data_IF_938017680801
#
_entry.id   IF_938017680801
#
_cell.length_a   1.000
_cell.length_b   1.000
_cell.length_c   1.000
_cell.angle_alpha   90.00
_cell.angle_beta   90.00
_cell.angle_gamma   90.00
#
_symmetry.space_group_name_H-M   'P 1'
#
loop_
_entity.id
_entity.type
_entity.pdbx_description
1 polymer ?
#
# COMPACT_ATOMS: atom_id res chain seq x y z
N UNK A 1 1.68 -3.21 36.53
CA UNK A 1 2.45 -3.31 34.89
C UNK A 1 2.17 -2.00 34.25
N UNK A 2 3.24 -1.15 34.06
CA UNK A 2 3.66 0.03 33.65
C UNK A 2 3.12 0.05 32.14
N UNK A 3 2.54 0.47 31.76
CA UNK A 3 1.54 0.33 29.74
C UNK A 3 2.79 0.92 29.46
N UNK A 4 3.36 0.74 28.21
CA UNK A 4 4.04 1.95 27.29
C UNK A 4 3.50 2.55 26.76
N UNK A 5 3.29 3.91 26.47
CA UNK A 5 2.85 4.57 25.84
C UNK A 5 3.44 4.66 23.98
N UNK A 6 2.60 3.90 23.37
CA UNK A 6 2.67 3.75 21.81
C UNK A 6 2.12 4.88 20.70
N UNK A 7 2.44 5.43 20.03
CA UNK A 7 1.87 6.63 18.98
C UNK A 7 2.37 6.45 17.64
N UNK A 8 1.26 6.58 17.21
CA UNK A 8 0.95 6.87 15.69
C UNK A 8 1.96 8.14 15.36
N UNK A 9 3.36 7.69 14.44
CA UNK A 9 3.98 9.52 14.24
C UNK A 9 3.97 9.45 12.41
N UNK A 10 3.60 8.52 11.42
CA UNK A 10 3.23 8.79 10.13
C UNK A 10 2.14 7.76 9.48
N UNK A 11 1.33 8.13 8.43
CA UNK A 11 0.84 7.49 7.78
C UNK A 11 1.38 7.18 6.47
N UNK A 12 0.83 6.39 5.70
CA UNK A 12 1.00 5.75 4.54
C UNK A 12 0.46 4.77 3.80
N UNK A 13 -0.18 4.87 2.68
CA UNK A 13 -1.84 4.41 1.53
C UNK A 13 -1.31 4.65 0.43
N UNK A 14 -2.03 3.52 -0.03
CA UNK A 14 -2.19 3.15 -1.67
C UNK A 14 -3.62 2.58 -1.70
N UNK A 15 -4.74 2.79 -2.11
CA UNK A 15 -5.94 2.18 -1.78
C UNK A 15 -6.52 2.58 -3.71
N UNK A 16 -7.09 1.55 -3.48
CA UNK A 16 -8.47 1.85 -4.86
C UNK A 16 -8.86 3.50 -4.87
N UNK A 17 -9.39 4.44 -3.64
CA UNK A 17 -9.72 5.38 -3.66
C UNK A 17 -8.54 7.16 -3.67
N UNK A 18 -7.75 6.21 -3.46
CA UNK A 18 -6.47 7.24 -3.88
C UNK A 18 -4.59 6.63 -3.48
N UNK A 19 -3.81 6.94 -3.71
CA UNK A 19 -2.27 6.83 -4.14
C UNK A 19 -1.48 7.64 -2.95
N UNK A 20 -2.35 8.91 -2.11
CA UNK A 20 -2.13 9.13 -0.73
C UNK A 20 -3.11 9.14 0.20
N UNK A 21 -2.60 9.06 1.33
CA UNK A 21 -3.81 9.25 2.65
C UNK A 21 -4.57 10.15 2.50
N UNK A 22 -4.23 11.38 2.21
CA UNK A 22 -5.37 12.28 1.77
C UNK A 22 -6.27 12.35 1.17
N UNK A 23 -5.72 11.80 -0.34
CA UNK A 23 -6.42 11.50 -1.09
C UNK A 23 -8.06 10.60 -0.77
N UNK A 24 -7.16 9.51 -0.13
CA UNK A 24 -8.17 8.00 0.30
C UNK A 24 -8.91 8.81 1.30
N UNK A 25 -8.46 9.61 2.33
CA UNK A 25 -9.41 10.03 2.96
C UNK A 25 -10.10 11.29 2.54
N UNK A 26 -9.64 11.83 1.73
CA UNK A 26 -11.27 13.05 1.24
C UNK A 26 -12.19 12.14 0.32
N UNK A 27 -11.35 11.15 -0.43
CA UNK A 27 -12.49 9.90 -1.22
C UNK A 27 -13.34 9.30 0.05
N UNK A 28 -12.84 8.78 0.50
CA UNK A 28 -13.94 8.21 1.58
C UNK A 28 -14.59 9.01 2.42
N UNK A 29 -14.77 10.07 2.63
CA UNK A 29 -15.56 10.89 3.66
C UNK A 29 -16.78 11.21 2.18
N UNK A 30 -16.16 11.56 1.19
CA UNK A 30 -17.34 11.77 -0.14
C UNK A 30 -18.12 10.44 -0.65
N UNK A 31 -17.80 9.06 0.11
CA UNK A 31 -18.63 8.37 -0.07
C UNK A 31 -18.42 7.53 -1.14
N UNK A 32 -17.22 7.41 -1.98
CA UNK A 32 -16.73 7.33 -3.80
C UNK A 32 -16.29 5.94 -3.45
N UNK A 33 -17.32 5.30 -4.13
CA UNK A 33 -16.95 3.60 -4.19
C UNK A 33 -15.46 3.37 -4.86
N UNK A 34 -14.73 2.62 -4.36
CA UNK A 34 -13.13 2.10 -5.39
C UNK A 34 -14.23 1.33 -6.58
N UNK A 35 -14.94 0.15 -6.11
CA UNK A 35 -15.22 -0.08 -7.49
C UNK A 35 -15.30 -0.32 -8.69
N UNK A 36 -15.04 -0.74 -9.64
CA UNK A 36 -15.06 -0.59 -11.04
C UNK A 36 -15.24 -2.26 -11.82
N UNK A 37 -15.08 -2.01 -13.08
CA UNK A 37 -14.99 -2.82 -14.04
C UNK A 37 -13.61 -2.92 -13.82
N UNK A 38 -13.07 -4.00 -13.85
CA UNK A 38 -11.40 -4.95 -13.83
C UNK A 38 -10.95 -4.43 -15.64
N UNK A 39 -9.88 -3.82 -14.89
CA UNK A 39 -9.24 -2.94 -16.23
C UNK A 39 -8.09 -3.85 -16.72
N UNK A 40 -7.55 -4.42 -15.98
CA UNK A 40 -5.77 -4.85 -15.47
C UNK A 40 -5.68 -6.33 -16.95
N UNK A 41 -6.93 -7.23 -16.67
CA UNK A 41 -6.99 -8.34 -17.79
C UNK A 41 -8.69 -8.28 -18.44
N UNK A 42 -8.74 -8.89 -19.34
CA UNK A 42 -10.34 -9.47 -20.03
C UNK A 42 -10.64 -10.01 -18.88
N UNK A 43 -11.73 -9.77 -18.25
CA UNK A 43 -12.76 -10.43 -17.44
C UNK A 43 -13.88 -10.79 -17.28
N UNK A 44 -14.18 -10.79 -18.94
CA UNK A 44 -15.60 -11.30 -20.16
C UNK A 44 -15.97 -12.78 -19.61
N UNK A 45 -15.28 -14.00 -19.26
CA UNK A 45 -14.89 -15.13 -19.36
C UNK A 45 -15.48 -15.67 -17.77
N UNK A 46 -15.39 -14.45 -16.88
CA UNK A 46 -15.21 -14.82 -15.10
C UNK A 46 -16.49 -14.37 -14.73
N UNK A 47 -17.03 -15.30 -13.87
CA UNK A 47 -18.25 -14.64 -13.05
C UNK A 47 -18.19 -12.88 -12.24
N UNK A 48 -17.07 -12.89 -11.62
CA UNK A 48 -17.42 -11.11 -10.95
C UNK A 48 -16.05 -10.68 -12.09
N UNK A 49 -16.52 -9.48 -12.57
CA UNK A 49 -16.40 -8.71 -14.10
C UNK A 49 -15.48 -7.42 -12.97
N UNK A 50 -15.98 -6.91 -11.85
CA UNK A 50 -15.61 -5.93 -10.89
C UNK A 50 -14.64 -6.08 -9.86
N UNK A 51 -14.01 -5.44 -9.91
CA UNK A 51 -12.49 -5.07 -8.51
C UNK A 51 -12.48 -3.84 -8.10
N UNK A 52 -11.70 -3.68 -7.02
CA UNK A 52 -11.15 -2.65 -6.54
C UNK A 52 -9.69 -2.30 -6.70
N UNK A 53 -9.15 -1.94 -7.85
CA UNK A 53 -8.17 -1.34 -8.29
C UNK A 53 -7.77 -0.42 -8.16
N UNK A 54 -6.19 -0.03 -7.75
CA UNK A 54 -5.63 1.47 -7.23
C UNK A 54 -5.16 1.65 -8.92
N UNK A 55 -6.01 2.72 -9.22
CA UNK A 55 -5.69 3.51 -10.38
C UNK A 55 -4.70 4.61 -10.62
N UNK A 56 -4.64 5.28 -11.76
CA UNK A 56 -3.25 5.89 -12.03
C UNK A 56 -2.29 5.85 -11.26
N UNK A 57 -1.79 4.15 -11.13
CA UNK A 57 -0.58 3.80 -10.69
C UNK A 57 1.01 4.25 -11.26
N UNK A 58 1.74 5.01 -10.78
CA UNK A 58 3.15 5.04 -10.91
C UNK A 58 4.06 4.76 -9.84
N UNK A 59 4.49 3.76 -10.13
CA UNK A 59 5.81 3.45 -9.27
C UNK A 59 7.10 4.46 -9.09
N UNK A 60 7.26 4.54 -9.77
CA UNK A 60 8.29 5.98 -10.37
C UNK A 60 7.93 7.07 -9.44
N UNK A 61 7.01 7.38 -9.20
CA UNK A 61 6.54 8.62 -7.91
C UNK A 61 7.34 8.28 -6.28
N UNK A 62 7.47 7.26 -5.98
CA UNK A 62 8.11 7.07 -4.95
C UNK A 62 8.68 5.85 -4.99
N UNK A 63 9.62 4.98 -6.29
CA UNK A 63 10.77 4.16 -6.15
C UNK A 63 11.79 4.47 -7.33
N UNK A 64 12.61 4.02 -7.25
CA UNK A 64 13.56 4.51 -8.35
C UNK A 64 13.18 3.59 -9.40
N UNK A 65 13.29 3.98 -10.86
CA UNK A 65 12.73 2.85 -11.40
C UNK A 65 13.24 1.90 -11.85
N UNK A 66 14.82 1.41 -11.93
CA UNK A 66 15.63 0.25 -11.77
C UNK A 66 14.57 -0.77 -10.59
N UNK A 67 14.64 -0.07 -9.54
CA UNK A 67 14.01 -0.85 -8.33
C UNK A 67 12.21 -1.50 -8.87
N UNK A 68 11.49 -0.61 -9.29
CA UNK A 68 10.58 -0.72 -9.82
C UNK A 68 10.37 -1.76 -10.45
N UNK A 69 11.18 -1.78 -11.64
CA UNK A 69 11.15 -3.43 -12.65
C UNK A 69 11.26 -4.48 -12.04
N UNK A 70 11.57 -4.49 -10.91
CA UNK A 70 12.23 -5.97 -10.25
C UNK A 70 10.72 -6.17 -9.42
N UNK A 71 10.25 -5.13 -8.77
CA UNK A 71 9.10 -5.40 -8.05
C UNK A 71 8.21 -6.01 -8.72
N UNK A 72 7.06 -6.88 -7.67
CA UNK A 72 5.93 -7.41 -8.58
C UNK A 72 4.73 -5.90 -8.06
N UNK A 73 3.36 -6.16 -8.69
CA UNK A 73 2.99 -5.08 -8.51
C UNK A 73 2.35 -4.55 -6.36
N UNK A 74 2.42 -5.67 -5.72
CA UNK A 74 2.23 -5.21 -4.21
C UNK A 74 2.85 -5.17 -3.65
N UNK A 75 4.31 -5.65 -3.92
CA UNK A 75 5.37 -4.95 -3.66
C UNK A 75 5.88 -3.44 -3.73
N UNK A 76 5.60 -3.18 -4.71
CA UNK A 76 5.69 -1.07 -5.04
C UNK A 76 4.56 -0.81 -4.54
N UNK A 77 3.19 -1.35 -4.43
CA UNK A 77 1.98 -0.67 -3.80
C UNK A 77 2.60 -0.89 -1.95
N UNK A 78 3.25 -1.80 -1.43
CA UNK A 78 3.87 -1.75 0.12
C UNK A 78 5.18 -0.84 -0.34
N UNK A 79 6.08 -0.76 -1.13
CA UNK A 79 6.58 0.19 -0.76
C UNK A 79 6.56 1.10 -1.20
N UNK A 80 5.53 1.98 -1.38
CA UNK A 80 5.42 3.36 -1.81
C UNK A 80 4.65 3.65 -0.32
N UNK A 81 3.73 3.13 -0.23
CA UNK A 81 2.93 3.06 1.16
C UNK A 81 4.30 3.43 2.35
N UNK A 82 4.97 2.33 2.66
CA UNK A 82 5.78 2.57 3.83
C UNK A 82 7.24 4.29 3.58
N UNK A 83 7.60 4.18 2.12
CA UNK A 83 8.12 5.57 1.92
C UNK A 83 7.07 6.96 2.25
N UNK A 84 5.44 7.07 2.30
CA UNK A 84 4.94 7.73 2.53
C UNK A 84 4.76 7.86 4.04
N UNK A 85 4.92 6.86 4.83
CA UNK A 85 4.54 6.90 5.66
C UNK A 85 6.35 7.28 6.36
N UNK A 86 7.04 6.78 6.67
CA UNK A 86 8.19 7.31 6.66
C UNK A 86 8.48 8.77 6.59
N UNK A 87 8.12 9.38 5.25
CA UNK A 87 8.14 10.45 5.05
C UNK A 87 7.29 11.43 6.04
N UNK A 88 5.85 10.91 6.47
CA UNK A 88 5.14 11.75 7.10
C UNK A 88 5.59 11.71 8.35
N UNK A 89 6.68 10.85 8.85
CA UNK A 89 6.65 10.67 10.28
C UNK A 89 7.58 11.77 10.84
N UNK A 90 8.31 12.02 9.77
CA UNK A 90 9.64 13.26 9.88
C UNK A 90 10.54 12.33 10.60
N UNK A 91 10.74 10.72 10.16
CA UNK A 91 11.66 10.27 11.39
C UNK A 91 13.06 10.57 10.06
N UNK A 92 13.87 10.83 11.18
CA UNK A 92 15.24 10.70 10.80
C UNK A 92 16.44 9.45 10.98
N UNK A 93 16.37 8.37 9.85
CA UNK A 93 16.77 7.32 9.88
C UNK A 93 18.56 6.98 10.58
N UNK A 94 18.83 8.40 10.10
CA UNK A 94 20.24 8.12 10.63
C UNK A 94 20.29 8.52 12.27
N UNK A 95 19.46 9.24 12.86
CA UNK A 95 19.47 9.55 14.28
C UNK A 95 19.09 7.96 15.35
N UNK A 96 17.80 7.43 14.67
CA UNK A 96 18.19 6.38 15.26
C UNK A 96 18.70 5.03 15.54
N UNK A 97 18.61 4.26 16.68
CA UNK A 97 19.11 3.17 16.43
C UNK A 97 18.51 1.72 15.77
N UNK A 98 19.19 1.75 14.17
CA UNK A 98 18.45 1.08 13.34
C UNK A 98 18.28 -0.96 13.81
N UNK A 99 18.52 -1.26 15.09
CA UNK A 99 18.83 -2.61 15.80
C UNK A 99 16.82 -2.01 16.40
N UNK A 100 16.72 -1.54 16.48
CA UNK A 100 15.20 -1.47 17.13
C UNK A 100 14.19 -0.66 16.34
N UNK A 101 14.49 -0.44 15.02
CA UNK A 101 13.62 -0.28 13.93
C UNK A 101 12.97 -1.57 13.45
N UNK A 102 11.44 -2.12 12.98
CA UNK A 102 11.27 -3.42 12.54
C UNK A 102 10.25 -2.67 11.56
N UNK A 103 10.84 -3.27 10.49
CA UNK A 103 9.33 -3.25 9.32
C UNK A 103 8.50 -4.61 9.27
N UNK A 104 7.20 -4.86 9.02
CA UNK A 104 6.64 -6.00 9.36
C UNK A 104 5.64 -5.47 8.28
N UNK A 105 5.25 -6.44 7.32
CA UNK A 105 4.22 -5.97 5.81
C UNK A 105 3.85 -7.79 6.35
N UNK A 106 2.20 -7.57 5.71
CA UNK A 106 1.36 -8.39 5.82
C UNK A 106 0.98 -8.98 4.24
N UNK A 107 1.25 -10.01 3.70
CA UNK A 107 0.32 -10.17 2.05
C UNK A 107 -0.88 -11.39 2.23
N UNK A 108 -1.87 -11.08 2.13
CA UNK A 108 -2.69 -12.27 1.58
C UNK A 108 -2.38 -12.54 0.21
N UNK A 109 -1.31 -12.71 -0.57
CA UNK A 109 -1.04 -13.55 -1.17
C UNK A 109 -0.86 -14.64 -0.79
N UNK A 110 -0.20 -15.05 0.33
CA UNK A 110 -0.01 -16.69 0.87
C UNK A 110 -1.17 -17.27 0.91
N UNK A 111 -2.11 -17.07 1.40
CA UNK A 111 -3.51 -17.42 1.22
C UNK A 111 -4.25 -18.01 -0.04
N UNK A 112 -3.89 -17.33 -1.26
CA UNK A 112 -4.38 -17.99 -2.18
C UNK A 112 -2.90 -19.44 -2.79
N UNK A 113 -1.88 -19.40 -2.08
CA UNK A 113 -1.03 -20.41 -2.59
C UNK A 113 -1.02 -21.21 -1.32
N UNK A 114 -1.09 -21.23 -0.25
CA UNK A 114 -1.66 -22.07 0.46
C UNK A 114 -3.05 -23.32 0.46
N UNK A 115 -3.93 -22.42 -0.58
CA UNK A 115 -5.00 -22.87 -0.70
C UNK A 115 -5.49 -24.01 -2.13
N UNK A 116 -3.78 -23.82 -2.38
CA UNK A 116 -3.55 -24.98 -3.59
C UNK A 116 -2.82 -26.20 -2.93
N UNK A 117 -2.29 -25.90 -2.22
CA UNK A 117 -1.81 -27.49 -1.86
C UNK A 117 -2.78 -28.42 -0.66
#
# INVERSE_FOLDING_TARGET
MELKRVVVTGLGAVTPLGNTPEETWENMVKGVSGAAPITLFDATNFKTQFACEVKNWNPNEWIDRKDARKMDRYAQLAMASAVQGVKDSGLDLDQVDKNRVGVIYGCLLYTSDAADE
#
